data_IF_645757721334
#
_entry.id   IF_645757721334
#
_cell.length_a   1.000
_cell.length_b   1.000
_cell.length_c   1.000
_cell.angle_alpha   90.00
_cell.angle_beta   90.00
_cell.angle_gamma   90.00
#
_symmetry.space_group_name_H-M   'P 1'
#
loop_
_entity.id
_entity.type
_entity.pdbx_description
1 polymer ?
#
# COMPACT_ATOMS: atom_id res chain seq x y z
N UNK A 1 -2.75 -16.43 -0.06
CA UNK A 1 -2.97 -14.66 -0.48
C UNK A 1 -1.12 -14.45 -0.61
N UNK A 2 -1.07 -13.36 -1.18
CA UNK A 2 0.51 -12.97 -1.81
C UNK A 2 0.93 -11.97 -1.14
N UNK A 3 2.01 -11.43 -0.47
CA UNK A 3 2.76 -10.49 0.45
C UNK A 3 3.81 -10.00 -0.44
N UNK A 4 3.07 -8.31 -0.28
CA UNK A 4 3.81 -7.41 -1.29
C UNK A 4 4.49 -5.94 -0.24
N UNK A 5 5.93 -6.19 -0.60
CA UNK A 5 6.65 -4.84 0.17
C UNK A 5 6.54 -3.54 -0.14
N UNK A 6 6.00 -2.60 -0.01
CA UNK A 6 5.62 -1.18 -0.22
C UNK A 6 6.40 0.09 0.33
N UNK A 7 6.73 0.87 -0.44
CA UNK A 7 7.74 1.94 0.55
C UNK A 7 6.64 3.21 0.13
N UNK A 8 5.90 3.93 0.90
CA UNK A 8 5.30 5.02 0.61
C UNK A 8 5.77 6.68 1.48
N UNK A 9 6.39 7.00 0.53
CA UNK A 9 6.24 8.75 0.42
C UNK A 9 5.67 9.91 0.27
N UNK A 10 5.45 10.32 1.61
CA UNK A 10 4.37 11.75 1.12
C UNK A 10 5.55 12.62 1.66
N UNK A 11 5.09 13.79 0.64
CA UNK A 11 6.25 15.18 0.62
C UNK A 11 5.10 16.30 -0.04
N UNK A 12 5.14 17.36 1.44
CA UNK A 12 4.66 18.42 1.53
C UNK A 12 5.17 19.23 0.29
N UNK A 13 4.04 19.93 -0.23
CA UNK A 13 4.50 20.77 -1.25
C UNK A 13 4.47 22.27 -1.15
N UNK A 14 3.64 22.90 0.00
CA UNK A 14 3.19 23.40 0.33
C UNK A 14 2.44 24.02 1.84
N UNK A 15 3.27 24.08 3.19
CA UNK A 15 2.74 23.95 4.74
C UNK A 15 2.82 22.90 4.98
N UNK A 16 2.85 23.33 6.13
CA UNK A 16 3.08 22.15 7.25
C UNK A 16 1.71 21.48 7.51
N UNK A 17 0.54 21.64 7.23
CA UNK A 17 -0.46 21.92 7.86
C UNK A 17 -0.74 20.26 7.56
N UNK A 18 -0.86 20.75 5.95
CA UNK A 18 -1.60 19.56 5.52
C UNK A 18 -0.97 18.21 5.71
N UNK A 19 0.19 18.02 5.85
CA UNK A 19 1.19 16.76 6.11
C UNK A 19 -0.05 16.74 8.05
N UNK A 20 0.20 17.33 8.88
CA UNK A 20 -0.16 17.07 10.30
C UNK A 20 -2.07 16.33 9.98
N UNK A 21 -2.96 17.09 8.98
CA UNK A 21 -4.06 16.39 8.57
C UNK A 21 -3.68 15.31 7.78
N UNK A 22 -3.21 14.97 7.15
CA UNK A 22 -3.40 13.81 6.49
C UNK A 22 -2.49 12.17 7.25
N UNK A 23 -1.68 12.69 8.33
CA UNK A 23 -1.25 12.02 9.89
C UNK A 23 -2.53 11.55 10.47
N UNK A 24 -3.17 12.37 11.18
CA UNK A 24 -4.07 12.60 11.82
C UNK A 24 -5.45 11.45 11.43
N UNK A 25 -6.14 11.81 9.60
CA UNK A 25 -6.91 11.13 8.90
C UNK A 25 -6.70 9.72 8.75
N UNK A 26 -5.03 9.52 8.57
CA UNK A 26 -4.76 8.00 8.10
C UNK A 26 -4.50 7.13 8.78
N UNK A 27 -3.83 7.35 10.31
CA UNK A 27 -3.19 6.96 11.31
C UNK A 27 -3.70 6.18 12.60
N UNK A 28 -3.89 5.13 13.08
CA UNK A 28 -4.28 4.45 14.05
C UNK A 28 -3.66 4.46 15.30
N UNK A 29 -3.44 6.07 15.63
CA UNK A 29 -2.80 6.62 17.06
C UNK A 29 -1.57 6.67 16.66
N UNK A 30 -1.00 7.39 16.51
CA UNK A 30 0.69 7.68 16.52
C UNK A 30 0.49 7.36 14.66
N UNK A 31 2.07 7.16 14.26
CA UNK A 31 2.57 6.77 13.32
C UNK A 31 2.20 5.81 12.35
N UNK A 32 1.39 4.83 12.72
CA UNK A 32 0.77 3.59 11.81
C UNK A 32 -0.08 4.02 10.60
N UNK A 33 0.15 3.62 9.78
CA UNK A 33 -0.75 4.10 8.72
C UNK A 33 -1.43 3.00 8.44
N UNK A 34 -2.98 3.29 8.66
CA UNK A 34 -4.11 2.92 7.90
C UNK A 34 -4.71 2.67 6.87
N UNK A 35 -5.15 2.19 5.98
CA UNK A 35 -5.99 2.42 4.97
C UNK A 35 -7.57 2.01 5.28
N UNK A 36 -7.94 1.61 5.85
CA UNK A 36 -9.24 2.05 6.63
C UNK A 36 -9.45 3.01 7.52
N UNK A 37 -8.38 4.26 7.72
CA UNK A 37 -8.76 4.95 8.39
C UNK A 37 -8.64 6.35 7.26
N UNK A 38 -8.14 6.21 6.65
CA UNK A 38 -7.92 7.13 4.93
C UNK A 38 -9.28 6.92 4.10
N UNK A 39 -9.54 5.63 4.28
CA UNK A 39 -10.57 5.65 3.19
C UNK A 39 -11.81 4.46 4.12
N UNK A 40 -12.64 4.54 4.47
CA UNK A 40 -13.24 3.66 5.66
C UNK A 40 -14.38 3.26 4.88
N UNK A 41 -14.84 2.23 5.06
CA UNK A 41 -16.13 1.15 4.65
C UNK A 41 -17.40 1.88 5.13
N UNK A 42 -18.08 1.98 4.30
CA UNK A 42 -19.26 1.92 4.49
C UNK A 42 -20.21 1.64 5.36
N UNK A 43 -20.53 1.06 6.69
CA UNK A 43 -21.64 0.55 7.56
C UNK A 43 -20.53 -0.59 8.53
N UNK A 44 -21.20 -0.56 9.17
CA UNK A 44 -20.41 -1.37 10.38
C UNK A 44 -20.28 -3.16 9.55
N UNK A 45 -19.43 -3.88 10.43
CA UNK A 45 -19.56 -5.14 10.82
C UNK A 45 -19.28 -6.06 9.19
N UNK A 46 -18.16 -6.28 8.88
CA UNK A 46 -17.02 -7.65 9.06
C UNK A 46 -15.89 -7.22 8.60
N UNK A 47 -14.69 -7.73 8.74
CA UNK A 47 -13.60 -8.14 8.00
C UNK A 47 -13.37 -8.94 6.86
N UNK A 48 -14.58 -9.33 6.76
CA UNK A 48 -15.42 -10.81 5.65
C UNK A 48 -15.29 -9.57 4.43
N UNK A 49 -15.20 -8.28 3.85
CA UNK A 49 -15.74 -7.99 2.23
C UNK A 49 -14.20 -7.59 1.81
N UNK A 50 -13.58 -8.77 2.08
CA UNK A 50 -12.22 -9.04 1.22
C UNK A 50 -12.47 -8.49 -0.15
N UNK A 51 -13.39 -8.51 -0.70
CA UNK A 51 -13.51 -8.26 -2.35
C UNK A 51 -14.14 -5.99 -2.20
N UNK A 52 -14.49 -6.00 -0.90
CA UNK A 52 -14.90 -4.39 -1.41
C UNK A 52 -13.16 -3.51 -0.42
N UNK A 53 -12.48 -4.16 -0.30
CA UNK A 53 -11.49 -3.70 -0.04
C UNK A 53 -10.40 -3.67 -1.30
N UNK A 54 -10.29 -4.78 -2.02
CA UNK A 54 -9.49 -4.82 -3.55
C UNK A 54 -10.35 -4.07 -4.06
N UNK A 55 -11.79 -3.77 -4.31
CA UNK A 55 -11.86 -2.58 -5.03
C UNK A 55 -12.26 -1.08 -4.65
N UNK A 56 -12.01 -1.25 -3.63
CA UNK A 56 -11.54 0.79 -3.25
C UNK A 56 -10.14 0.80 -2.34
N UNK A 57 -9.75 0.09 -1.34
CA UNK A 57 -7.97 0.08 -1.64
C UNK A 57 -7.26 -0.86 -2.71
N UNK A 58 -7.24 -1.71 -3.08
CA UNK A 58 -6.76 -1.81 -3.60
C UNK A 58 -5.47 -3.28 -3.49
N UNK A 59 -5.79 -3.55 -1.92
CA UNK A 59 -5.57 -4.17 -0.74
C UNK A 59 -6.54 -5.08 -0.23
N UNK A 60 -5.88 -6.58 0.09
CA UNK A 60 -7.13 -7.22 0.65
C UNK A 60 -7.76 -6.91 1.81
N UNK A 61 -6.50 -6.69 2.74
CA UNK A 61 -6.64 -6.01 4.26
C UNK A 61 -5.89 -5.05 4.82
N UNK A 62 -6.11 -4.46 5.74
CA UNK A 62 -5.26 -2.92 5.75
C UNK A 62 -3.49 -3.63 6.21
N UNK A 63 -2.50 -2.78 5.82
CA UNK A 63 -1.31 -2.73 6.20
C UNK A 63 -0.29 -3.23 7.19
N UNK A 64 0.65 -3.93 6.73
CA UNK A 64 0.99 -4.62 8.20
C UNK A 64 2.55 -4.18 8.06
N UNK A 65 2.96 -4.97 9.24
CA UNK A 65 4.59 -4.29 9.55
C UNK A 65 4.67 -3.05 9.17
N UNK A 66 4.11 -1.94 9.57
CA UNK A 66 4.31 -0.78 9.14
C UNK A 66 5.29 -0.03 10.28
N UNK A 67 6.50 0.55 9.34
CA UNK A 67 7.46 1.50 9.53
C UNK A 67 7.48 2.63 9.96
N UNK A 68 7.76 3.43 10.24
CA UNK A 68 7.65 4.85 9.67
C UNK A 68 8.94 5.86 9.93
N UNK A 69 9.31 6.51 9.60
CA UNK A 69 10.56 7.61 9.17
C UNK A 69 10.53 8.74 8.92
N UNK A 70 10.95 10.18 9.17
CA UNK A 70 10.67 11.75 9.28
C UNK A 70 11.32 11.97 9.22
N UNK A 71 11.70 12.75 7.62
CA UNK A 71 12.83 13.94 7.52
C UNK A 71 12.05 14.83 6.91
N UNK A 72 12.82 16.14 7.84
CA UNK A 72 12.66 17.43 7.33
C UNK A 72 10.76 17.65 7.03
N UNK A 73 10.23 17.45 5.49
CA UNK A 73 9.58 18.13 5.03
C UNK A 73 8.87 16.40 4.54
N UNK A 74 9.82 15.54 4.19
CA UNK A 74 9.11 14.01 3.84
C UNK A 74 8.77 13.40 4.94
N UNK A 75 7.61 12.35 4.54
CA UNK A 75 7.56 11.02 5.54
C UNK A 75 7.62 9.70 4.86
N UNK A 76 8.33 9.08 5.37
CA UNK A 76 8.23 7.45 4.86
C UNK A 76 7.41 6.50 5.44
N UNK A 77 6.89 5.63 4.99
CA UNK A 77 6.46 3.97 5.67
C UNK A 77 6.69 3.27 4.64
N UNK A 78 7.51 2.16 5.12
CA UNK A 78 7.72 0.70 4.72
C UNK A 78 6.51 -0.05 5.47
N UNK A 79 5.96 -1.05 4.48
CA UNK A 79 4.81 -2.14 4.75
C UNK A 79 4.56 -2.92 3.39
N UNK A 80 4.19 -4.34 4.34
CA UNK A 80 3.16 -5.18 3.29
C UNK A 80 1.85 -4.87 3.36
N UNK A 81 1.79 -5.09 2.32
CA UNK A 81 0.13 -4.95 1.78
C UNK A 81 -0.38 -6.51 1.22
N UNK A 82 -1.29 -6.92 0.94
CA UNK A 82 -1.70 -8.21 1.14
C UNK A 82 -2.63 -8.23 -0.06
N UNK A 83 -2.48 -9.43 -1.05
CA UNK A 83 -2.75 -9.76 -2.49
C UNK A 83 -2.17 -8.47 -3.88
N UNK A 84 -2.37 -7.03 -3.29
CA UNK A 84 -1.89 -6.17 -4.05
C UNK A 84 -1.72 -4.98 -3.69
N UNK A 85 -0.69 -4.06 -4.25
CA UNK A 85 -0.17 -2.65 -3.54
C UNK A 85 -1.56 -1.80 -3.49
N UNK A 86 -1.55 -1.18 -2.86
CA UNK A 86 -2.61 -0.47 -2.22
C UNK A 86 -2.90 1.18 -3.10
N UNK A 87 -2.68 0.80 -4.34
CA UNK A 87 -3.17 1.76 -5.75
C UNK A 87 -4.24 3.04 -5.59
N UNK A 88 -5.16 2.08 -5.07
CA UNK A 88 -6.78 2.67 -5.45
C UNK A 88 -6.79 3.50 -4.09
N UNK A 89 -6.16 2.85 -3.09
CA UNK A 89 -6.17 3.98 -1.92
C UNK A 89 -5.56 5.15 -1.50
N UNK A 90 -4.33 4.74 -2.49
CA UNK A 90 -3.34 5.86 -2.70
C UNK A 90 -3.91 7.54 -3.72
N UNK A 91 -4.63 6.91 -4.60
CA UNK A 91 -5.09 7.90 -5.79
C UNK A 91 -6.72 8.24 -5.04
N UNK A 92 -7.31 7.95 -4.03
CA UNK A 92 -8.36 8.88 -3.14
C UNK A 92 -7.29 9.27 -2.49
N UNK A 93 -6.74 9.37 -1.66
CA UNK A 93 -5.85 9.74 -0.82
C UNK A 93 -4.93 10.98 -1.30
N UNK A 94 -4.57 11.05 -2.38
CA UNK A 94 -3.93 11.93 -3.19
C UNK A 94 -4.80 12.90 -3.88
N UNK A 95 -6.15 12.70 -3.85
CA UNK A 95 -7.11 13.68 -4.38
C UNK A 95 -7.50 14.31 -2.90
N UNK A 96 -7.36 13.88 -1.88
CA UNK A 96 -8.16 14.42 -0.87
C UNK A 96 -6.69 15.83 -0.52
N UNK A 97 -5.70 15.43 -0.58
CA UNK A 97 -4.80 16.00 0.04
C UNK A 97 -4.06 16.54 -1.27
N UNK A 98 -4.14 17.47 -2.47
CA UNK A 98 -3.45 17.87 -3.85
C UNK A 98 -2.26 18.80 -3.30
N UNK A 99 -2.15 19.46 -2.32
CA UNK A 99 -0.31 19.76 -1.65
C UNK A 99 0.21 19.03 -1.10
N UNK A 100 0.12 17.59 -1.15
CA UNK A 100 1.16 16.43 -1.15
C UNK A 100 1.34 15.67 -2.25
N UNK A 101 2.59 15.61 -2.52
CA UNK A 101 3.34 14.51 -3.63
C UNK A 101 3.02 13.15 -2.52
N UNK A 102 3.01 12.15 -3.12
CA UNK A 102 2.52 10.95 -2.80
C UNK A 102 3.55 10.29 -4.00
N UNK A 103 4.11 8.81 -3.57
CA UNK A 103 5.50 7.95 -3.99
C UNK A 103 5.06 6.58 -3.68
N UNK A 104 4.12 5.89 -4.20
CA UNK A 104 4.06 4.71 -3.42
C UNK A 104 4.96 3.43 -4.62
N UNK A 105 6.20 2.78 -4.16
CA UNK A 105 6.90 2.27 -4.51
C UNK A 105 6.36 0.74 -3.91
N UNK A 106 6.71 -0.25 -4.83
CA UNK A 106 5.90 -1.65 -4.48
C UNK A 106 6.92 -2.65 -5.23
N UNK A 107 7.30 -3.78 -4.74
CA UNK A 107 7.50 -4.89 -5.03
C UNK A 107 7.69 -6.38 -4.56
N UNK A 108 7.28 -7.84 -5.17
CA UNK A 108 6.58 -8.72 -4.70
C UNK A 108 8.47 -9.59 -4.08
N UNK A 109 8.39 -10.04 -2.96
CA UNK A 109 9.81 -11.04 -3.06
C UNK A 109 9.58 -12.22 -3.91
N UNK A 110 8.05 -12.91 -3.79
CA UNK A 110 7.68 -14.31 -4.83
C UNK A 110 7.57 -14.38 -5.92
N UNK A 111 8.02 -13.46 -6.84
CA UNK A 111 7.50 -13.53 -8.37
C UNK A 111 8.44 -12.40 -8.49
N UNK A 112 8.99 -12.74 -9.66
CA UNK A 112 9.68 -12.12 -10.98
C UNK A 112 8.78 -10.95 -11.62
N UNK A 113 7.73 -10.39 -10.85
CA UNK A 113 6.82 -9.11 -11.49
C UNK A 113 7.30 -8.09 -10.40
N UNK A 114 7.89 -7.23 -11.50
CA UNK A 114 8.29 -5.71 -11.35
C UNK A 114 8.11 -5.41 -10.28
N UNK A 115 9.33 -4.57 -9.70
CA UNK A 115 9.21 -3.67 -8.86
C UNK A 115 8.51 -2.16 -9.87
N UNK A 116 7.78 -1.75 -8.96
CA UNK A 116 6.66 -0.32 -9.80
C UNK A 116 6.48 1.01 -8.93
N UNK A 117 6.26 1.58 -9.01
CA UNK A 117 6.03 2.83 -8.59
C UNK A 117 4.96 3.73 -9.30
N UNK A 118 4.06 4.51 -8.34
CA UNK A 118 2.56 5.29 -8.85
C UNK A 118 2.95 6.44 -8.01
N UNK A 119 3.16 7.47 -8.55
CA UNK A 119 3.64 8.73 -7.92
C UNK A 119 1.99 9.87 -8.56
N UNK A 120 1.86 10.53 -7.27
CA UNK A 120 0.87 11.75 -7.30
C UNK A 120 1.36 13.06 -7.05
N UNK A 121 0.80 13.90 -7.87
CA UNK A 121 1.10 15.94 -7.30
C UNK A 121 0.16 16.73 -7.59
N UNK A 122 -0.23 17.57 -6.88
CA UNK A 122 -1.57 18.43 -6.98
C UNK A 122 -2.93 17.49 -7.03
N UNK A 123 -2.96 16.49 -6.56
CA UNK A 123 -3.93 15.21 -6.44
C UNK A 123 -4.20 14.69 -8.45
N UNK A 124 -2.90 14.55 -8.88
CA UNK A 124 -3.24 13.62 -9.99
C UNK A 124 -1.50 13.16 -10.22
N UNK A 125 -2.24 11.85 -11.15
CA UNK A 125 -0.99 10.96 -11.41
C UNK A 125 0.11 11.58 -12.27
N UNK A 126 1.35 12.06 -11.66
CA UNK A 126 2.58 12.19 -12.43
C UNK A 126 3.57 11.69 -13.42
N UNK A 127 3.64 10.47 -12.77
CA UNK A 127 4.42 9.19 -13.13
C UNK A 127 3.76 7.90 -12.71
N UNK A 128 4.14 6.93 -13.21
CA UNK A 128 4.07 5.23 -13.14
C UNK A 128 5.67 4.16 -13.86
N UNK A 129 5.63 3.35 -13.51
CA UNK A 129 6.23 2.54 -13.62
C UNK A 129 5.99 1.15 -13.20
N UNK A 130 5.96 -0.38 -13.80
CA UNK A 130 5.57 -0.94 -13.64
C UNK A 130 3.95 -1.31 -13.94
N UNK A 131 3.92 -2.27 -14.60
CA UNK A 131 2.78 -2.50 -15.81
C UNK A 131 1.49 -2.76 -14.75
N UNK A 132 0.44 -2.00 -14.91
CA UNK A 132 -0.96 -2.22 -14.58
C UNK A 132 -1.28 -3.94 -14.99
N UNK A 133 -1.03 -3.86 -16.31
CA UNK A 133 -1.18 -5.28 -16.33
C UNK A 133 -0.69 -6.59 -15.71
N UNK A 134 0.25 -6.27 -15.09
CA UNK A 134 0.68 -7.26 -13.70
C UNK A 134 0.14 -7.81 -12.87
N UNK A 135 -0.86 -6.91 -12.65
CA UNK A 135 -1.43 -6.40 -11.30
C UNK A 135 -2.91 -6.61 -11.58
N UNK A 136 -3.56 -6.39 -12.54
CA UNK A 136 -4.89 -6.34 -13.10
C UNK A 136 -5.76 -8.39 -13.14
N UNK A 137 -4.31 -9.08 -13.78
CA UNK A 137 -4.89 -10.61 -13.69
C UNK A 137 -4.69 -11.03 -12.53
N UNK A 138 -3.82 -10.87 -11.85
CA UNK A 138 -3.68 -11.00 -9.74
C UNK A 138 -5.23 -10.63 -9.58
N UNK A 139 -5.57 -9.34 -9.27
CA UNK A 139 -6.76 -8.93 -8.84
C UNK A 139 -7.74 -9.34 -9.40
N UNK A 140 -7.70 -9.68 -10.76
CA UNK A 140 -9.25 -10.49 -11.63
C UNK A 140 -9.44 -11.90 -11.22
N UNK A 141 -8.29 -12.54 -10.88
CA UNK A 141 -8.28 -13.90 -9.99
C UNK A 141 -8.37 -14.21 -9.00
N UNK A 142 -8.12 -13.02 -8.28
CA UNK A 142 -8.33 -13.38 -6.72
C UNK A 142 -10.17 -13.19 -6.47
N UNK A 143 -10.46 -12.08 -6.99
CA UNK A 143 -12.07 -11.54 -6.96
C UNK A 143 -12.79 -12.57 -7.47
N UNK A 144 -12.39 -14.08 -8.58
CA UNK A 144 -13.10 -14.67 -9.68
C UNK A 144 -12.86 -15.80 -8.35
N UNK A 145 -11.78 -16.48 -7.71
CA UNK A 145 -11.61 -17.34 -6.64
C UNK A 145 -12.35 -16.97 -5.44
N UNK A 146 -12.60 -15.99 -5.29
CA UNK A 146 -13.55 -15.05 -4.25
C UNK A 146 -14.58 -15.63 -4.54
N UNK A 147 -15.22 -15.24 -5.59
CA UNK A 147 -16.69 -15.15 -5.70
C UNK A 147 -16.97 -17.01 -6.08
N UNK A 148 -16.09 -17.42 -6.15
CA UNK A 148 -16.29 -19.48 -6.83
C UNK A 148 -16.31 -19.56 -5.29
N UNK A 149 -15.61 -19.44 -3.82
CA UNK A 149 -15.20 -20.09 -2.99
C UNK A 149 -16.67 -19.37 -2.44
N UNK A 150 -17.23 -18.15 -2.28
CA UNK A 150 -18.33 -18.11 -1.68
C UNK A 150 -19.80 -18.74 -1.89
N UNK A 151 -19.75 -19.55 -3.45
CA UNK A 151 -20.83 -20.28 -3.63
C UNK A 151 -20.26 -21.66 -3.05
N UNK A 152 -18.96 -21.98 -2.51
CA UNK A 152 -19.26 -23.18 -1.62
C UNK A 152 -19.11 -23.08 -0.28
N UNK A 153 -19.20 -21.93 0.42
CA UNK A 153 -18.57 -22.02 1.71
C UNK A 153 -20.18 -22.16 2.60
N UNK A 154 -19.63 -23.11 3.14
CA UNK A 154 -20.12 -23.35 4.81
C UNK A 154 -18.79 -23.98 5.86
N UNK A 155 -17.78 -24.60 4.80
CA UNK A 155 -16.74 -24.96 5.47
C UNK A 155 -15.29 -24.24 5.66
N UNK A 156 -15.06 -23.66 4.88
CA UNK A 156 -13.40 -22.85 4.61
C UNK A 156 -13.31 -21.74 4.87
N UNK A 157 -13.55 -21.13 6.32
CA UNK A 157 -13.30 -20.18 7.15
C UNK A 157 -12.24 -19.85 7.83
N UNK A 158 -11.97 -20.79 8.93
CA UNK A 158 -10.87 -20.65 9.32
C UNK A 158 -8.90 -21.07 8.97
N UNK A 159 -9.15 -22.11 8.03
CA UNK A 159 -8.19 -22.35 7.29
C UNK A 159 -7.21 -21.34 6.74
N UNK A 160 -7.99 -20.39 5.86
CA UNK A 160 -7.69 -19.32 4.72
C UNK A 160 -6.82 -18.59 5.99
N UNK A 161 -7.20 -17.79 7.11
CA UNK A 161 -6.76 -16.66 7.80
C UNK A 161 -5.50 -17.43 8.72
N UNK A 162 -5.50 -18.84 9.33
CA UNK A 162 -4.51 -19.73 9.68
C UNK A 162 -3.32 -19.91 8.99
N UNK A 163 -3.63 -20.22 7.44
CA UNK A 163 -2.64 -20.03 6.12
C UNK A 163 -1.95 -18.86 6.00
N UNK A 164 -2.18 -17.84 6.30
CA UNK A 164 -1.95 -16.59 5.86
C UNK A 164 -1.10 -16.17 6.98
N UNK A 165 -1.50 -16.03 8.27
CA UNK A 165 -0.63 -16.37 9.19
C UNK A 165 0.96 -17.02 9.22
N UNK A 166 0.69 -18.37 9.15
CA UNK A 166 1.82 -19.30 9.51
C UNK A 166 2.79 -19.25 8.64
N UNK A 167 2.70 -18.25 7.00
CA UNK A 167 3.61 -18.19 6.14
C UNK A 167 4.41 -16.95 6.28
N UNK A 168 3.86 -15.94 6.93
CA UNK A 168 4.27 -14.81 7.14
C UNK A 168 5.76 -14.68 8.14
N UNK A 169 5.32 -15.77 9.04
CA UNK A 169 6.21 -15.60 10.38
C UNK A 169 7.98 -16.12 10.10
N UNK A 170 7.88 -16.80 8.75
CA UNK A 170 8.68 -17.65 8.40
C UNK A 170 9.94 -16.96 7.58
N UNK A 171 10.24 -15.57 6.98
CA UNK A 171 11.45 -15.33 6.54
C UNK A 171 11.52 -13.85 7.32
N UNK A 172 13.03 -13.93 7.73
CA UNK A 172 13.58 -13.00 8.61
C UNK A 172 14.79 -12.03 7.36
N UNK A 173 14.59 -11.05 6.76
CA UNK A 173 15.23 -10.68 5.84
C UNK A 173 15.51 -8.87 6.18
N UNK A 174 16.59 -8.52 7.00
CA UNK A 174 16.34 -7.04 7.22
C UNK A 174 17.76 -6.55 6.47
N UNK A 175 17.37 -6.63 5.16
CA UNK A 175 18.59 -6.03 4.17
C UNK A 175 18.30 -5.45 3.11
N UNK A 176 17.23 -4.76 3.17
CA UNK A 176 16.54 -3.58 1.76
C UNK A 176 16.90 -1.75 2.14
N UNK A 177 16.60 -1.50 3.40
CA UNK A 177 16.76 -0.11 3.84
C UNK A 177 18.13 0.74 2.68
N UNK A 178 19.23 0.10 2.91
CA UNK A 178 20.22 0.91 2.25
C UNK A 178 19.95 0.71 1.01
N UNK A 179 19.30 0.06 -0.15
CA UNK A 179 19.46 -0.23 -1.66
C UNK A 179 18.15 0.87 -1.94
N UNK A 180 17.25 0.96 -1.42
CA UNK A 180 16.19 2.12 -1.98
C UNK A 180 17.05 3.64 -1.32
N UNK A 181 17.79 3.40 -0.41
CA UNK A 181 17.94 4.87 0.07
C UNK A 181 19.44 5.57 -1.13
N UNK A 182 20.17 4.32 -1.50
CA UNK A 182 21.10 4.50 -2.73
C UNK A 182 20.23 5.31 -3.81
N UNK A 183 19.15 4.74 -4.24
CA UNK A 183 18.24 5.10 -5.72
C UNK A 183 17.83 6.50 -5.35
N UNK A 184 17.43 6.73 -4.20
CA UNK A 184 16.90 8.06 -4.23
C UNK A 184 17.82 9.11 -4.08
N UNK A 185 19.05 8.88 -3.28
CA UNK A 185 20.26 9.68 -3.11
C UNK A 185 21.01 10.07 -4.29
N UNK A 186 21.27 9.11 -5.30
CA UNK A 186 21.48 9.50 -6.82
C UNK A 186 20.31 10.18 -7.91
N UNK A 187 19.34 10.68 -7.41
CA UNK A 187 18.26 11.39 -7.66
C UNK A 187 18.58 12.81 -7.72
N UNK A 188 18.52 13.19 -6.33
CA UNK A 188 18.65 14.03 -5.81
C UNK A 188 20.10 15.01 -6.33
N UNK A 189 21.18 14.19 -6.14
CA UNK A 189 22.75 15.32 -7.41
C UNK A 189 21.86 15.64 -8.87
N UNK A 190 20.82 15.30 -9.62
CA UNK A 190 20.84 15.11 -10.57
C UNK A 190 20.31 16.64 -10.84
N UNK A 191 19.22 17.51 -9.89
CA UNK A 191 18.95 18.36 -9.83
C UNK A 191 19.53 19.77 -9.55
N UNK A 192 20.90 19.99 -9.32
CA UNK A 192 21.61 20.76 -8.85
C UNK A 192 22.93 21.08 -9.81
N UNK A 193 22.17 21.03 -11.31
CA UNK A 193 23.25 21.45 -11.96
C UNK A 193 22.39 22.11 -13.17
#
# INVERSE_FOLDING_TARGET
>A
MRAIQCGLCVTATLEASDASTFYADNCDGGEHLSLGKGVPREGEGSDDDVRWNLLHWGAAWDVQRVEYHAEAKQRYYTFVAIAAPPLKWQRAVARKYPNLDFVLSFHSADCDLAAGYVSYSGGRLVGQHGDDACLRPALVNILAAYDAERHAVNVIRPVLALWVQHRLYRHPDGLRLAALRAHFEDRAEVKMK
#
